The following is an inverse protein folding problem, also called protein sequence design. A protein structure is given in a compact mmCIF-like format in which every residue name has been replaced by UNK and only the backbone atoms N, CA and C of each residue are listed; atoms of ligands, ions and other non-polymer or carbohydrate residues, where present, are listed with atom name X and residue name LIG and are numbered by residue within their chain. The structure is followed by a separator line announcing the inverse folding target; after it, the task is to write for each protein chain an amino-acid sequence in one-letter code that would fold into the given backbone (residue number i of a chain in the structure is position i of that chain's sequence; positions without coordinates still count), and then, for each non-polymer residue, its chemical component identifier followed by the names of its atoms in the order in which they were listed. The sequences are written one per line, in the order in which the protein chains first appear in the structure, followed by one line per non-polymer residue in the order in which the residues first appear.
data_IF_893148685158
#
_entry.id   IF_893148685158
#
_cell.length_a   1.000
_cell.length_b   1.000
_cell.length_c   1.000
_cell.angle_alpha   90.00
_cell.angle_beta   90.00
_cell.angle_gamma   90.00
#
_symmetry.space_group_name_H-M   'P 1'
#
loop_
_entity.id
_entity.type
_entity.pdbx_description
1 polymer ?
#
# COMPACT_ATOMS: atom_id res chain seq x y z
N UNK A 1 41.91 -52.25 -26.54
CA UNK A 1 40.56 -51.52 -26.96
C UNK A 1 40.12 -50.71 -25.91
N UNK A 2 40.48 -49.05 -26.88
CA UNK A 2 40.46 -48.13 -25.77
C UNK A 2 39.00 -47.77 -25.38
N UNK A 3 38.40 -47.33 -24.69
CA UNK A 3 37.64 -46.31 -23.91
C UNK A 3 37.39 -44.84 -24.16
N UNK A 4 36.74 -44.45 -24.91
CA UNK A 4 36.66 -43.16 -25.34
C UNK A 4 35.37 -42.76 -24.29
N UNK A 5 35.29 -42.13 -23.15
CA UNK A 5 34.67 -41.51 -22.29
C UNK A 5 34.26 -40.08 -22.75
N UNK A 6 32.88 -40.06 -23.49
CA UNK A 6 32.45 -38.46 -23.40
C UNK A 6 33.05 -37.74 -22.96
N UNK A 7 32.98 -36.70 -23.06
CA UNK A 7 33.84 -35.05 -22.44
C UNK A 7 32.46 -34.28 -23.05
N UNK A 8 31.05 -34.74 -23.19
CA UNK A 8 30.44 -33.42 -23.66
C UNK A 8 28.68 -33.80 -22.48
N UNK A 9 29.04 -33.69 -21.43
CA UNK A 9 28.12 -33.29 -20.41
C UNK A 9 28.01 -32.57 -19.71
N UNK A 10 29.13 -31.31 -19.44
CA UNK A 10 29.76 -30.50 -18.44
C UNK A 10 29.48 -29.18 -18.84
N UNK A 11 29.16 -29.24 -20.14
CA UNK A 11 28.67 -27.69 -20.87
C UNK A 11 27.34 -26.94 -20.70
N UNK A 12 26.25 -27.66 -20.12
CA UNK A 12 25.08 -27.22 -20.10
C UNK A 12 24.20 -27.01 -18.93
N UNK A 13 24.70 -26.54 -17.90
CA UNK A 13 24.21 -26.38 -16.45
C UNK A 13 24.73 -24.87 -16.47
N UNK A 14 25.49 -23.76 -17.20
CA UNK A 14 25.46 -22.78 -16.57
C UNK A 14 25.04 -21.53 -17.14
N UNK A 15 23.61 -21.58 -18.18
CA UNK A 15 23.26 -20.55 -18.11
C UNK A 15 21.66 -20.62 -18.00
N UNK A 16 20.84 -20.54 -16.53
CA UNK A 16 19.50 -20.62 -16.38
C UNK A 16 19.95 -20.10 -14.76
N UNK A 17 21.02 -19.43 -15.01
CA UNK A 17 20.20 -18.20 -13.71
C UNK A 17 19.84 -16.55 -14.41
N UNK A 18 18.74 -16.99 -15.06
CA UNK A 18 17.71 -16.17 -15.92
C UNK A 18 17.08 -15.19 -14.48
N UNK A 19 17.88 -14.69 -14.04
CA UNK A 19 17.72 -13.66 -12.55
C UNK A 19 15.81 -13.28 -13.38
N UNK A 20 14.57 -13.79 -13.19
CA UNK A 20 13.49 -13.25 -12.77
C UNK A 20 13.54 -11.41 -13.18
N UNK A 21 13.63 -10.64 -14.17
CA UNK A 21 13.93 -9.80 -13.92
C UNK A 21 12.02 -9.71 -14.45
N UNK A 22 11.24 -9.69 -13.29
CA UNK A 22 10.35 -9.37 -12.59
C UNK A 22 9.88 -8.40 -13.82
N UNK A 23 9.08 -8.66 -14.65
CA UNK A 23 7.55 -8.06 -15.61
C UNK A 23 7.27 -6.83 -15.23
N UNK A 24 8.17 -5.72 -14.78
CA UNK A 24 7.56 -4.58 -14.46
C UNK A 24 7.27 -3.54 -15.27
N UNK A 25 6.47 -2.73 -15.30
CA UNK A 25 5.85 -1.98 -16.45
C UNK A 25 6.68 -0.87 -16.24
N UNK A 26 6.35 0.41 -16.56
CA UNK A 26 7.20 1.57 -16.64
C UNK A 26 6.63 2.17 -15.57
N UNK A 27 7.44 2.93 -15.01
CA UNK A 27 7.19 4.03 -13.55
C UNK A 27 7.67 5.05 -14.09
N UNK A 28 6.85 6.47 -13.14
CA UNK A 28 6.91 7.64 -13.40
C UNK A 28 6.48 8.32 -12.14
N UNK A 29 7.42 8.62 -11.82
CA UNK A 29 7.80 9.97 -10.75
C UNK A 29 7.81 11.08 -10.39
N UNK A 30 6.49 11.47 -10.50
CA UNK A 30 5.82 12.88 -10.07
C UNK A 30 6.78 13.73 -8.93
N UNK A 31 7.69 14.80 -8.90
CA UNK A 31 8.03 15.22 -7.91
C UNK A 31 7.27 16.16 -7.37
N UNK A 32 7.93 16.99 -6.23
CA UNK A 32 7.11 17.91 -5.54
C UNK A 32 7.26 19.35 -6.26
N UNK A 33 8.53 19.22 -6.67
CA UNK A 33 8.68 20.68 -7.71
C UNK A 33 8.06 20.18 -9.22
N UNK A 34 7.18 19.19 -9.54
CA UNK A 34 6.29 19.19 -10.58
C UNK A 34 7.46 18.09 -11.69
N UNK A 35 8.74 18.22 -11.77
CA UNK A 35 9.55 17.58 -12.87
C UNK A 35 8.96 15.61 -12.82
N UNK A 36 9.36 14.98 -13.72
CA UNK A 36 9.02 14.07 -13.49
C UNK A 36 10.83 13.14 -14.63
N UNK A 37 10.13 12.06 -13.79
CA UNK A 37 10.90 11.16 -13.70
C UNK A 37 10.59 9.57 -14.45
N UNK A 38 11.05 9.04 -15.38
CA UNK A 38 10.64 7.65 -16.12
C UNK A 38 11.45 7.29 -15.82
N UNK A 39 11.32 5.73 -15.73
CA UNK A 39 11.91 4.47 -15.75
C UNK A 39 11.42 3.35 -14.66
N UNK A 40 12.29 1.79 -14.44
CA UNK A 40 11.94 0.67 -14.37
C UNK A 40 12.32 0.91 -12.65
N UNK A 41 11.07 0.23 -11.97
CA UNK A 41 11.36 0.64 -10.37
C UNK A 41 12.08 -0.73 -10.21
N UNK A 42 12.75 -1.20 -8.80
CA UNK A 42 13.97 -2.50 -9.35
C UNK A 42 14.03 -3.14 -7.97
N UNK A 43 12.90 -2.33 -7.09
CA UNK A 43 12.05 -3.37 -5.90
C UNK A 43 10.22 -2.81 -6.11
N UNK A 44 10.01 -3.96 -5.31
CA UNK A 44 8.76 -3.26 -4.74
C UNK A 44 8.41 -2.43 -3.78
N UNK A 45 7.40 -1.34 -3.64
CA UNK A 45 7.12 -0.40 -3.19
C UNK A 45 6.56 -0.56 -2.09
N UNK A 46 6.73 -0.55 -0.76
CA UNK A 46 6.25 0.06 0.75
C UNK A 46 7.02 1.16 1.29
N UNK A 47 5.77 1.78 1.98
CA UNK A 47 5.51 2.90 2.50
C UNK A 47 6.93 3.32 3.44
N UNK A 48 7.54 2.18 3.96
CA UNK A 48 8.54 2.17 4.87
C UNK A 48 9.84 2.39 4.68
N UNK A 49 10.20 2.36 3.08
CA UNK A 49 11.21 2.38 2.42
C UNK A 49 11.42 4.47 2.71
N UNK A 50 12.77 4.57 2.67
CA UNK A 50 13.46 6.23 2.41
C UNK A 50 13.39 6.62 1.27
N UNK A 51 13.67 5.16 -0.04
CA UNK A 51 14.35 6.38 -1.28
C UNK A 51 13.60 5.21 -2.28
N UNK A 52 13.30 5.46 -3.50
CA UNK A 52 12.63 4.48 -4.46
C UNK A 52 13.96 4.87 -5.39
N UNK A 53 14.42 3.79 -5.60
CA UNK A 53 15.20 3.33 -6.65
C UNK A 53 14.75 2.78 -8.37
N UNK A 54 14.58 3.85 -8.94
CA UNK A 54 14.49 3.91 -10.46
C UNK A 54 15.67 3.87 -11.32
N UNK A 55 15.66 2.72 -12.53
CA UNK A 55 16.56 2.71 -13.59
C UNK A 55 15.79 2.99 -14.82
N UNK A 56 16.62 3.79 -15.86
CA UNK A 56 16.54 4.44 -16.96
C UNK A 56 16.02 2.73 -18.26
N UNK A 57 16.89 1.97 -17.71
CA UNK A 57 16.46 0.22 -18.09
C UNK A 57 16.72 -1.03 -17.09
N UNK A 58 16.37 -2.13 -17.53
CA UNK A 58 15.77 -2.84 -16.43
C UNK A 58 17.73 -3.26 -16.12
N UNK A 59 18.65 -3.02 -16.83
CA UNK A 59 20.06 -3.49 -16.79
C UNK A 59 20.66 -2.26 -16.21
N UNK A 60 20.33 -1.05 -16.61
CA UNK A 60 21.21 0.12 -16.10
C UNK A 60 21.35 0.32 -14.07
N UNK A 61 22.04 0.81 -14.00
CA UNK A 61 22.41 1.38 -12.15
C UNK A 61 20.96 1.96 -12.21
N UNK A 62 20.07 2.22 -11.02
CA UNK A 62 19.33 2.56 -10.45
C UNK A 62 19.92 4.29 -10.12
N UNK A 63 19.21 5.46 -10.29
CA UNK A 63 19.36 6.23 -9.93
C UNK A 63 17.82 6.33 -8.43
N UNK A 64 18.64 6.96 -6.94
CA UNK A 64 18.18 6.94 -5.82
C UNK A 64 16.98 8.55 -5.61
N UNK A 65 16.22 7.93 -5.63
CA UNK A 65 15.21 9.47 -5.08
C UNK A 65 14.76 9.41 -3.86
N UNK A 66 14.96 10.61 -3.00
CA UNK A 66 14.45 10.20 -1.46
C UNK A 66 12.58 10.12 -1.66
N UNK A 67 11.90 9.77 -1.01
CA UNK A 67 10.39 9.50 -0.54
C UNK A 67 10.11 11.09 -0.53
N UNK A 68 10.62 11.07 0.04
CA UNK A 68 10.23 12.89 0.83
C UNK A 68 9.75 14.15 -0.20
N UNK A 69 10.75 13.49 -1.47
CA UNK A 69 10.94 14.86 -2.77
C UNK A 69 9.71 14.70 -3.87
N UNK A 70 8.75 13.11 -3.66
CA UNK A 70 8.34 12.53 -4.35
C UNK A 70 6.70 12.59 -4.12
N UNK A 71 5.69 12.95 -5.20
CA UNK A 71 4.21 13.27 -5.22
C UNK A 71 3.71 12.46 -5.15
N UNK A 72 3.66 11.52 -6.30
CA UNK A 72 3.50 10.80 -7.00
C UNK A 72 3.99 9.79 -7.61
N UNK A 73 3.91 8.68 -7.62
CA UNK A 73 4.21 7.24 -8.57
C UNK A 73 2.84 7.12 -8.99
N UNK A 74 3.48 6.65 -10.66
CA UNK A 74 2.13 6.27 -11.49
C UNK A 74 3.24 4.72 -12.04
N UNK A 75 2.79 3.87 -11.78
CA UNK A 75 3.26 2.35 -12.40
C UNK A 75 2.05 1.66 -13.41
N UNK A 76 2.61 1.32 -14.54
CA UNK A 76 1.95 0.87 -15.56
C UNK A 76 2.57 -0.52 -15.81
N UNK A 77 1.67 -1.41 -15.62
CA UNK A 77 1.56 -3.03 -16.02
C UNK A 77 2.07 -3.59 -17.03
N UNK A 78 2.40 -4.37 -17.48
CA UNK A 78 2.68 -4.86 -19.12
C UNK A 78 1.67 -5.11 -19.58
N UNK A 79 0.43 -5.55 -18.83
CA UNK A 79 -1.11 -5.51 -18.92
C UNK A 79 -1.72 -4.33 -19.34
N UNK A 80 -0.97 -3.14 -19.20
CA UNK A 80 -1.57 -1.60 -19.43
C UNK A 80 -2.10 -1.49 -17.68
N UNK A 81 -2.05 -2.25 -16.99
CA UNK A 81 -2.89 -1.69 -15.63
C UNK A 81 -2.09 -0.62 -14.88
N UNK A 82 -2.81 0.40 -14.84
CA UNK A 82 -2.17 1.49 -13.93
C UNK A 82 -2.18 1.89 -12.52
N UNK A 83 -1.37 1.81 -11.87
CA UNK A 83 -1.05 1.93 -10.51
C UNK A 83 -0.89 2.83 -9.95
N UNK A 84 -1.56 3.84 -9.37
CA UNK A 84 -1.26 5.07 -8.80
C UNK A 84 -0.88 5.29 -7.01
N UNK A 85 0.12 5.77 -6.83
CA UNK A 85 0.18 6.22 -5.33
C UNK A 85 0.27 7.58 -5.35
N UNK A 86 -0.22 7.90 -4.48
CA UNK A 86 -0.37 9.99 -4.14
C UNK A 86 0.40 9.82 -2.48
N UNK A 87 0.60 10.86 -2.30
CA UNK A 87 1.05 11.65 -1.70
C UNK A 87 -0.24 11.86 -0.13
N UNK A 88 -0.51 11.61 0.90
CA UNK A 88 -1.33 12.05 1.49
C UNK A 88 -1.49 12.20 2.85
N UNK A 89 -1.98 13.17 3.79
CA UNK A 89 -1.55 13.24 5.09
C UNK A 89 -2.73 11.62 5.91
N UNK A 90 -2.21 10.62 6.75
CA UNK A 90 -2.81 9.97 7.26
C UNK A 90 -2.99 10.51 8.83
N UNK A 91 -3.85 10.02 9.71
CA UNK A 91 -4.46 9.93 11.36
C UNK A 91 -3.17 9.01 11.69
N UNK A 92 -2.19 9.32 13.09
CA UNK A 92 -0.97 8.82 13.61
C UNK A 92 -2.29 7.88 14.43
N UNK A 93 -1.84 6.15 14.63
CA UNK A 93 -2.42 5.61 15.19
C UNK A 93 -1.76 5.44 16.26
N UNK A 94 -2.84 5.80 17.63
CA UNK A 94 -1.24 5.14 18.88
C UNK A 94 -1.97 3.88 19.37
N UNK A 95 -1.01 3.34 20.09
CA UNK A 95 -0.92 2.11 21.21
C UNK A 95 -2.53 1.92 21.68
N UNK A 96 -3.06 2.83 22.40
CA UNK A 96 -4.58 3.18 23.12
C UNK A 96 -5.99 2.85 21.84
N UNK A 97 -6.28 2.31 22.25
CA UNK A 97 -7.99 1.65 21.77
C UNK A 97 -8.92 2.75 21.77
N UNK A 98 -8.45 4.64 21.98
CA UNK A 98 -9.33 5.31 21.98
C UNK A 98 -8.54 6.48 21.03
N UNK A 99 -9.90 7.09 19.81
CA UNK A 99 -9.32 8.28 19.18
C UNK A 99 -9.53 8.49 20.25
N UNK A 100 -8.84 9.61 21.04
CA UNK A 100 -8.97 10.80 21.60
C UNK A 100 -8.84 12.04 20.57
N UNK A 101 -10.24 12.37 20.09
CA UNK A 101 -10.29 13.06 19.32
C UNK A 101 -10.03 14.72 19.76
N UNK A 102 -9.96 15.20 21.21
CA UNK A 102 -9.83 16.76 21.36
C UNK A 102 -7.99 16.42 21.38
N UNK A 103 -6.70 15.54 21.59
CA UNK A 103 -5.42 15.79 21.10
C UNK A 103 -4.69 15.31 19.77
N UNK A 104 -5.81 15.04 18.52
CA UNK A 104 -5.30 15.19 17.40
C UNK A 104 -5.08 16.38 16.62
N UNK A 105 -5.41 17.74 17.22
CA UNK A 105 -5.19 18.81 16.31
C UNK A 105 -3.50 18.51 16.41
N UNK A 106 -2.64 18.49 15.77
CA UNK A 106 -1.67 19.20 15.06
C UNK A 106 -0.57 18.37 15.19
N UNK A 107 -0.40 17.47 15.78
CA UNK A 107 0.95 16.18 16.47
C UNK A 107 1.05 15.24 15.79
N UNK A 108 0.06 14.51 15.01
CA UNK A 108 -0.20 13.06 14.51
C UNK A 108 0.31 13.22 12.93
N UNK A 109 -0.25 13.89 12.04
CA UNK A 109 -0.24 14.02 10.85
C UNK A 109 1.23 13.60 9.98
N UNK A 110 1.31 12.47 9.54
CA UNK A 110 2.15 11.80 8.71
C UNK A 110 1.84 11.98 7.85
N UNK A 111 2.66 12.82 6.05
CA UNK A 111 2.41 12.41 4.74
C UNK A 111 3.21 11.66 4.56
N UNK A 112 2.43 10.64 3.75
CA UNK A 112 2.85 8.85 3.51
C UNK A 112 2.49 8.69 1.92
N UNK A 113 3.34 7.99 1.07
CA UNK A 113 2.73 7.76 -0.32
C UNK A 113 1.92 6.41 0.01
N UNK A 114 0.83 6.16 -0.41
CA UNK A 114 -0.52 5.84 -0.31
C UNK A 114 -0.23 5.02 -1.80
N UNK A 115 -1.04 3.92 -1.83
CA UNK A 115 -1.72 3.67 -3.27
C UNK A 115 -3.24 3.61 -3.37
N UNK A 116 -3.40 4.83 -4.49
CA UNK A 116 -5.06 4.85 -4.94
C UNK A 116 -5.94 4.20 -5.49
N UNK A 117 -6.53 2.73 -4.01
CA UNK A 117 -7.21 1.89 -5.00
C UNK A 117 -8.87 3.18 -5.15
N UNK A 118 -9.41 3.64 -4.94
CA UNK A 118 -10.28 4.36 -5.58
C UNK A 118 -10.49 6.39 -5.03
N UNK A 119 -10.48 7.16 -6.23
CA UNK A 119 -11.09 8.46 -6.14
C UNK A 119 -12.10 8.69 -6.40
N UNK A 120 -13.22 8.87 -5.29
CA UNK A 120 -13.96 9.58 -5.64
C UNK A 120 -14.55 11.50 -5.83
N UNK A 121 -15.46 12.16 -5.67
CA UNK A 121 -15.54 13.33 -5.34
C UNK A 121 -15.50 13.56 -3.87
N UNK A 122 -15.25 15.15 -4.10
CA UNK A 122 -15.33 15.58 -2.81
C UNK A 122 -13.65 15.58 -2.22
N UNK A 123 -12.88 14.82 -3.14
CA UNK A 123 -11.51 14.19 -1.90
C UNK A 123 -11.63 12.83 -1.47
N UNK A 124 -12.53 12.55 -1.05
CA UNK A 124 -12.95 11.11 -0.73
C UNK A 124 -11.97 9.97 -1.34
N UNK A 125 -11.34 8.77 -0.63
CA UNK A 125 -10.54 8.09 -1.37
C UNK A 125 -10.56 6.69 -0.64
N UNK A 126 -9.98 5.88 -1.07
CA UNK A 126 -9.45 4.21 -0.86
C UNK A 126 -8.05 4.63 -0.59
N UNK A 127 -7.52 4.46 -0.21
CA UNK A 127 -5.77 4.32 0.19
C UNK A 127 -5.30 3.31 0.77
N UNK A 128 -4.36 2.29 0.35
CA UNK A 128 -3.27 1.39 1.01
C UNK A 128 -2.44 1.80 0.82
N UNK A 129 -1.92 1.50 2.11
CA UNK A 129 -0.37 1.37 2.74
C UNK A 129 0.07 -0.30 2.69
N UNK A 130 1.35 -0.62 2.02
CA UNK A 130 1.75 -1.70 2.42
C UNK A 130 3.15 -1.59 3.23
N UNK A 131 3.01 -2.18 4.40
CA UNK A 131 4.64 -2.01 5.48
C UNK A 131 4.89 -3.33 5.51
N UNK A 132 6.84 -3.50 5.05
CA UNK A 132 7.09 -4.67 5.63
C UNK A 132 7.72 -4.19 7.27
N UNK A 133 7.49 -4.60 8.59
CA UNK A 133 7.83 -4.56 9.90
C UNK A 133 8.70 -5.86 10.25
N UNK A 134 9.67 -5.87 10.91
CA UNK A 134 10.57 -6.74 11.58
C UNK A 134 10.05 -7.08 12.89
N UNK A 135 9.36 -8.62 12.87
CA UNK A 135 9.09 -8.80 14.23
C UNK A 135 9.97 -9.44 14.78
N UNK A 136 10.37 -9.70 16.32
CA UNK A 136 11.38 -11.01 17.21
C UNK A 136 10.11 -11.30 17.87
N UNK A 137 10.48 -12.15 18.17
CA UNK A 137 9.99 -13.38 18.77
C UNK A 137 10.49 -14.17 19.39
N UNK A 138 11.12 -13.90 20.87
CA UNK A 138 12.24 -14.77 21.27
C UNK A 138 13.70 -14.09 20.17
N UNK A 139 14.61 -15.39 19.60
CA UNK A 139 15.68 -15.75 19.19
C UNK A 139 15.52 -15.04 17.96
N UNK A 140 13.96 -15.44 17.41
CA UNK A 140 13.90 -15.40 15.74
C UNK A 140 13.24 -13.77 14.97
N UNK A 141 13.94 -13.40 14.39
CA UNK A 141 12.96 -12.22 13.58
C UNK A 141 12.26 -12.84 12.63
N UNK A 142 11.67 -12.23 12.15
CA UNK A 142 10.65 -12.52 10.88
C UNK A 142 10.09 -11.14 10.07
N UNK A 143 10.13 -10.91 8.99
CA UNK A 143 9.52 -9.92 8.46
C UNK A 143 8.15 -10.06 8.33
N UNK A 144 7.59 -9.42 9.01
CA UNK A 144 5.78 -9.26 8.53
C UNK A 144 5.05 -8.20 7.60
N UNK A 145 4.36 -8.66 6.70
CA UNK A 145 3.85 -8.29 6.21
C UNK A 145 2.44 -7.83 6.14
N UNK A 146 1.96 -6.49 6.68
CA UNK A 146 0.83 -5.83 6.52
C UNK A 146 0.35 -4.72 5.26
N UNK A 147 -1.02 -4.96 5.86
CA UNK A 147 -1.48 -4.28 4.73
C UNK A 147 -2.80 -3.60 5.77
N UNK A 148 -2.27 -2.10 5.21
CA UNK A 148 -3.54 -1.05 5.78
C UNK A 148 -4.08 -0.20 4.78
N UNK A 149 -5.28 -0.63 5.24
CA UNK A 149 -6.39 0.14 4.55
C UNK A 149 -6.97 1.48 5.12
N UNK A 150 -7.12 3.02 4.65
CA UNK A 150 -7.25 3.82 5.06
C UNK A 150 -8.80 4.69 4.17
N UNK A 151 -9.37 5.35 4.65
CA UNK A 151 -10.21 6.20 3.94
C UNK A 151 -9.99 7.97 4.09
N UNK A 152 -10.38 8.38 3.47
CA UNK A 152 -10.17 9.34 3.48
C UNK A 152 -11.55 10.31 3.06
N UNK A 153 -11.82 10.86 4.43
CA UNK A 153 -13.56 11.17 3.95
C UNK A 153 -13.10 12.76 3.67
N UNK A 154 -14.76 13.24 3.09
CA UNK A 154 -15.44 14.84 2.44
C UNK A 154 -14.46 15.57 3.68
N UNK A 155 -14.05 16.84 3.30
CA UNK A 155 -13.51 17.73 4.06
C UNK A 155 -12.40 17.76 5.20
N UNK A 156 -11.86 16.45 5.12
CA UNK A 156 -10.83 15.77 6.01
C UNK A 156 -9.43 15.81 5.82
N UNK A 157 -8.83 16.81 7.00
CA UNK A 157 -7.01 16.86 5.86
C UNK A 157 -6.58 16.20 6.50
N UNK A 158 -7.11 14.42 6.58
CA UNK A 158 -5.99 13.33 6.64
C UNK A 158 -6.84 12.17 6.94
N UNK A 159 -6.23 10.79 6.34
CA UNK A 159 -6.88 9.87 6.09
C UNK A 159 -7.33 8.71 7.57
N UNK A 160 -7.83 8.39 7.30
CA UNK A 160 -8.49 7.48 8.76
C UNK A 160 -8.32 5.96 8.59
N UNK A 161 -7.68 5.05 9.51
CA UNK A 161 -7.78 3.63 9.39
C UNK A 161 -9.13 3.10 9.36
N UNK A 162 -9.37 2.48 8.18
CA UNK A 162 -10.71 1.24 8.04
C UNK A 162 -10.13 0.11 8.22
N UNK A 163 -9.14 -0.54 8.29
CA UNK A 163 -8.48 -1.56 8.36
C UNK A 163 -6.82 -1.84 8.39
N UNK A 164 -7.29 -3.02 9.22
CA UNK A 164 -4.87 -3.25 9.47
C UNK A 164 -5.16 -4.78 9.31
N UNK A 165 -4.52 -5.24 8.17
CA UNK A 165 -4.17 -6.82 8.21
C UNK A 165 -3.14 -7.24 7.85
N UNK A 166 -3.20 -8.24 8.61
CA UNK A 166 -2.09 -9.16 8.35
C UNK A 166 -1.63 -10.71 8.02
N UNK A 167 -0.59 -10.57 7.14
CA UNK A 167 -0.35 -12.30 6.21
C UNK A 167 -0.81 -13.49 7.82
N UNK A 168 -1.35 -14.40 7.25
CA UNK A 168 -1.92 -15.51 7.91
C UNK A 168 -2.89 -15.14 8.72
N UNK A 169 -3.54 -13.79 9.04
CA UNK A 169 -4.20 -13.22 10.15
C UNK A 169 -5.67 -14.02 9.93
N UNK A 170 -6.34 -14.36 11.16
CA UNK A 170 -7.62 -15.09 11.15
C UNK A 170 -8.61 -14.31 10.70
N UNK A 171 -9.25 -14.43 9.48
CA UNK A 171 -10.07 -14.04 8.57
C UNK A 171 -11.48 -13.15 9.54
N UNK A 172 -11.60 -13.80 10.87
CA UNK A 172 -12.93 -13.66 11.45
C UNK A 172 -12.36 -12.23 12.34
N UNK A 173 -10.92 -12.67 12.70
CA UNK A 173 -10.61 -11.21 13.53
C UNK A 173 -10.25 -10.06 12.99
N UNK A 174 -9.59 -10.31 11.45
CA UNK A 174 -9.52 -9.37 10.44
C UNK A 174 -10.84 -8.52 10.40
N UNK A 175 -12.16 -9.13 10.17
CA UNK A 175 -13.55 -8.53 10.00
C UNK A 175 -13.79 -7.76 11.42
N UNK A 176 -13.84 -8.24 12.64
CA UNK A 176 -14.03 -7.59 13.75
C UNK A 176 -13.12 -6.56 13.64
N UNK A 177 -12.36 -6.34 13.83
CA UNK A 177 -11.39 -5.03 13.64
C UNK A 177 -11.78 -3.76 12.64
N UNK A 178 -12.28 -4.48 11.41
CA UNK A 178 -12.74 -3.61 10.02
C UNK A 178 -14.15 -3.41 10.37
N UNK A 179 -14.84 -3.31 11.08
CA UNK A 179 -16.30 -3.40 11.54
C UNK A 179 -15.66 -1.95 13.13
N UNK A 180 -14.95 -2.11 13.80
CA UNK A 180 -14.38 -1.58 14.56
C UNK A 180 -14.05 -0.67 14.21
N UNK A 181 -12.84 -0.39 13.87
CA UNK A 181 -12.66 0.92 12.72
C UNK A 181 -13.64 1.53 12.19
N UNK A 182 -14.60 0.92 11.37
CA UNK A 182 -15.53 1.63 10.49
C UNK A 182 -16.34 1.98 11.26
N UNK A 183 -16.95 1.81 12.15
CA UNK A 183 -17.73 2.82 13.25
C UNK A 183 -17.11 3.41 14.14
N UNK A 184 -15.89 3.74 14.24
CA UNK A 184 -15.06 4.92 14.79
C UNK A 184 -14.78 5.78 13.85
N UNK A 185 -14.51 5.93 12.69
CA UNK A 185 -14.42 6.62 11.16
C UNK A 185 -16.00 7.19 11.32
N UNK A 186 -16.81 6.39 10.95
CA UNK A 186 -18.35 6.84 10.80
C UNK A 186 -19.07 7.09 11.75
N UNK A 187 -18.58 7.24 12.91
CA UNK A 187 -19.65 7.60 14.08
C UNK A 187 -20.52 8.62 13.84
N UNK A 188 -20.66 9.88 13.02
CA UNK A 188 -21.01 11.05 12.93
C UNK A 188 -22.09 10.28 11.54
N UNK A 189 -22.35 9.08 11.27
CA UNK A 189 -23.56 9.09 10.28
C UNK A 189 -23.96 7.37 10.57
N UNK A 190 -25.06 7.65 11.85
CA UNK A 190 -25.82 6.82 12.54
C UNK A 190 -26.37 6.01 11.48
N UNK A 191 -27.29 5.79 10.18
CA UNK A 191 -27.57 4.83 9.46
C UNK A 191 -26.46 4.07 8.76
N UNK A 192 -25.58 4.63 8.80
CA UNK A 192 -24.29 3.56 8.07
C UNK A 192 -23.47 2.80 9.01
N UNK A 193 -23.33 3.30 10.45
CA UNK A 193 -22.83 3.37 11.38
C UNK A 193 -23.94 1.66 11.81
N UNK A 194 -25.22 1.65 11.60
CA UNK A 194 -26.19 0.21 11.61
C UNK A 194 -25.66 -0.76 10.54
N UNK A 195 -25.57 0.33 9.26
CA UNK A 195 -25.26 -1.07 8.48
C UNK A 195 -24.03 -1.61 8.40
N UNK A 196 -23.10 -1.01 9.10
CA UNK A 196 -21.68 -1.54 9.41
C UNK A 196 -21.99 -2.82 10.57
N UNK A 197 -22.67 -2.73 11.45
CA UNK A 197 -22.80 -3.33 12.65
C UNK A 197 -23.85 -4.76 11.88
N UNK A 198 -24.57 -4.32 11.20
CA UNK A 198 -25.65 -5.66 10.84
C UNK A 198 -24.48 -6.22 9.58
N UNK A 199 -23.18 -6.36 9.60
CA UNK A 199 -22.21 -6.93 8.71
C UNK A 199 -22.58 -6.58 7.41
N UNK A 200 -23.02 -5.54 6.66
CA UNK A 200 -23.50 -5.42 5.57
C UNK A 200 -22.04 -5.43 4.04
N UNK A 201 -21.02 -4.98 5.38
CA UNK A 201 -19.68 -4.41 4.45
C UNK A 201 -18.79 -5.98 4.93
N UNK A 202 -17.75 -6.23 4.31
CA UNK A 202 -16.98 -7.19 4.25
C UNK A 202 -15.52 -6.38 4.32
N UNK A 203 -14.36 -6.79 4.93
CA UNK A 203 -13.29 -6.85 4.71
C UNK A 203 -12.47 -6.68 3.04
N UNK A 204 -13.25 -8.00 2.54
CA UNK A 204 -13.02 -8.19 1.68
C UNK A 204 -13.38 -7.82 0.13
N UNK A 205 -14.18 -6.12 0.78
CA UNK A 205 -14.80 -5.38 -0.18
C UNK A 205 -14.93 -3.91 0.55
N UNK A 206 -13.88 -3.09 0.63
CA UNK A 206 -13.72 -1.89 2.08
C UNK A 206 -14.35 -0.85 0.72
N UNK A 207 -14.38 -1.19 0.04
CA UNK A 207 -14.90 0.06 -1.26
C UNK A 207 -16.32 0.46 -1.53
N UNK A 208 -17.10 -1.13 -1.60
CA UNK A 208 -18.66 -0.66 -0.95
C UNK A 208 -19.37 0.08 0.22
N UNK A 209 -18.27 0.09 1.35
CA UNK A 209 -18.43 1.34 2.60
C UNK A 209 -17.93 2.48 2.03
N UNK A 210 -17.18 2.56 1.38
CA UNK A 210 -16.94 3.86 1.16
C UNK A 210 -18.19 4.64 0.01
N UNK A 211 -18.34 3.76 -0.94
CA UNK A 211 -19.53 4.50 -1.94
C UNK A 211 -20.75 4.48 -1.39
N UNK A 212 -21.01 3.74 -0.18
CA UNK A 212 -21.96 3.93 0.55
C UNK A 212 -21.73 5.72 1.09
N UNK A 213 -20.66 6.02 1.83
CA UNK A 213 -20.72 6.82 2.65
C UNK A 213 -20.38 8.27 1.74
N UNK A 214 -20.22 8.23 0.51
CA UNK A 214 -20.26 9.38 -0.66
C UNK A 214 -21.25 9.19 -0.90
N UNK A 215 -21.69 8.46 -1.31
CA UNK A 215 -23.79 8.34 -1.42
C UNK A 215 -24.13 9.48 -0.99
N UNK A 216 -23.95 9.40 1.06
CA UNK A 216 -25.01 10.16 1.84
C UNK A 216 -23.88 11.62 1.64
N UNK A 217 -23.22 11.65 1.25
CA UNK A 217 -22.40 12.92 1.39
C UNK A 217 -22.18 13.70 0.50
N UNK A 218 -22.49 13.54 -0.56
CA UNK A 218 -22.52 14.31 -2.07
C UNK A 218 -23.98 14.10 -2.65
N UNK A 219 -25.19 13.90 -1.94
CA UNK A 219 -26.11 14.01 -2.09
C UNK A 219 -27.11 15.61 -1.02
#
# INVERSE_FOLDING_TARGET
MKKLISFSALCLTIVLSVQSVSAQGTTTLIMKDGTQQEGYLRSPFYSTIQYVDLSQSPTAKPRRYPIGEIDRIVMVGLDGDTVNYVREIRYRMFKSNSPDTKKEKGRYRMPVLFREDYRGKDGIALLTEFRETEQTTGLRTALQKERWCYVKLKDEPAARVLLVSTAGENPESTQKNFVRFAKQTFANYPDLVQRIESNEFSVKDPLKLVKAYEAIVTY
#
